data_IF_993568264452
#
_entry.id   IF_993568264452
#
_cell.length_a   1.000
_cell.length_b   1.000
_cell.length_c   1.000
_cell.angle_alpha   90.00
_cell.angle_beta   90.00
_cell.angle_gamma   90.00
#
_symmetry.space_group_name_H-M   'P 1'
#
loop_
_entity.id
_entity.type
_entity.pdbx_description
1 polymer ?
#
# COMPACT_ATOMS: atom_id res chain seq x y z
N UNK A 1 -22.50 11.44 -11.55
CA UNK A 1 -20.77 10.41 -11.41
C UNK A 1 -20.58 10.92 -12.98
N UNK A 2 -18.48 11.17 -12.97
CA UNK A 2 -18.43 11.38 -14.36
C UNK A 2 -17.02 10.17 -13.97
N UNK A 3 -16.98 9.27 -14.88
CA UNK A 3 -15.78 8.17 -15.17
C UNK A 3 -14.84 8.38 -16.64
N UNK A 4 -13.42 8.64 -16.49
CA UNK A 4 -12.84 9.12 -17.13
C UNK A 4 -12.22 7.90 -17.27
N UNK A 5 -12.29 7.29 -19.08
CA UNK A 5 -11.12 5.66 -19.11
C UNK A 5 -10.47 6.50 -20.82
N UNK A 6 -10.03 7.59 -20.83
CA UNK A 6 -9.27 8.18 -21.58
C UNK A 6 -8.08 9.09 -20.96
N UNK A 7 -6.91 8.89 -21.52
CA UNK A 7 -5.75 9.38 -20.67
C UNK A 7 -5.46 10.93 -20.95
N UNK A 8 -6.04 11.82 -22.04
CA UNK A 8 -6.05 13.10 -22.16
C UNK A 8 -7.07 13.70 -21.60
N UNK A 9 -8.41 13.17 -21.53
CA UNK A 9 -8.86 13.60 -20.20
C UNK A 9 -8.34 13.37 -18.95
N UNK A 10 -7.97 12.16 -18.84
CA UNK A 10 -7.47 11.97 -17.28
C UNK A 10 -6.23 13.28 -16.98
N UNK A 11 -5.32 13.50 -17.93
CA UNK A 11 -4.45 14.18 -17.85
C UNK A 11 -4.82 15.91 -17.73
N UNK A 12 -6.19 16.13 -18.51
CA UNK A 12 -7.21 17.49 -18.72
C UNK A 12 -7.56 17.24 -16.39
N UNK A 13 -8.22 16.62 -16.36
CA UNK A 13 -8.38 16.54 -14.97
C UNK A 13 -7.32 16.33 -13.64
N UNK A 14 -6.25 15.92 -13.60
CA UNK A 14 -5.06 16.51 -12.94
C UNK A 14 -4.08 17.21 -13.65
N UNK A 15 -4.22 18.30 -14.25
CA UNK A 15 -3.40 19.28 -14.59
C UNK A 15 -4.10 20.74 -14.40
N UNK A 16 -5.14 20.87 -15.51
CA UNK A 16 -5.94 22.33 -15.71
C UNK A 16 -7.00 22.22 -15.15
N UNK A 17 -7.56 20.93 -14.55
CA UNK A 17 -8.58 20.92 -13.57
C UNK A 17 -8.37 20.12 -11.93
N UNK A 18 -7.15 19.90 -12.34
CA UNK A 18 -6.72 19.73 -10.72
C UNK A 18 -7.15 19.79 -9.24
N UNK A 19 -6.90 21.38 -9.66
CA UNK A 19 -7.65 22.35 -8.30
C UNK A 19 -9.59 21.82 -8.30
N UNK A 20 -10.25 21.85 -9.04
CA UNK A 20 -11.68 21.64 -9.17
C UNK A 20 -11.75 20.38 -8.64
N UNK A 21 -10.73 19.28 -8.90
CA UNK A 21 -11.25 17.84 -8.57
C UNK A 21 -9.90 17.63 -7.38
N UNK A 22 -9.73 18.59 -6.32
CA UNK A 22 -8.89 18.51 -5.64
C UNK A 22 -9.47 18.03 -4.44
N UNK A 23 -10.72 17.68 -4.12
CA UNK A 23 -11.02 17.85 -2.75
C UNK A 23 -11.78 15.76 -2.98
N UNK A 24 -12.14 15.38 -2.12
CA UNK A 24 -12.39 13.94 -1.69
C UNK A 24 -14.17 13.91 -1.57
N UNK A 25 -14.71 12.74 -2.96
CA UNK A 25 -16.09 12.54 -2.29
C UNK A 25 -16.20 11.52 -1.29
N UNK A 26 -17.68 12.69 -0.23
CA UNK A 26 -17.97 12.37 0.99
C UNK A 26 -18.58 11.15 1.13
N UNK A 27 -17.84 10.22 2.04
CA UNK A 27 -18.52 8.87 1.78
C UNK A 27 -19.19 8.74 3.40
N UNK A 28 -19.80 7.87 3.91
CA UNK A 28 -20.48 7.40 4.96
C UNK A 28 -18.70 6.66 5.88
N UNK A 29 -18.15 5.77 5.26
CA UNK A 29 -17.47 5.04 5.47
C UNK A 29 -15.79 6.12 6.26
N UNK A 30 -15.45 7.08 5.70
CA UNK A 30 -15.14 8.42 5.78
C UNK A 30 -15.36 9.36 6.95
N UNK A 31 -16.56 9.22 7.39
CA UNK A 31 -17.36 9.90 8.32
C UNK A 31 -17.19 8.98 9.77
N UNK A 32 -17.93 7.67 9.66
CA UNK A 32 -18.03 6.42 10.55
C UNK A 32 -17.23 6.04 10.92
N UNK A 33 -15.86 5.77 10.24
CA UNK A 33 -14.30 4.85 10.46
C UNK A 33 -12.89 5.58 10.18
N UNK A 34 -13.16 7.57 9.69
CA UNK A 34 -12.04 7.59 9.67
C UNK A 34 -11.89 8.51 10.33
N UNK A 35 -12.30 8.91 11.54
CA UNK A 35 -12.39 10.32 12.23
C UNK A 35 -12.69 11.37 11.55
N UNK A 36 -14.50 11.59 11.05
CA UNK A 36 -14.62 12.25 11.10
C UNK A 36 -14.17 12.75 9.22
N UNK A 37 -13.46 12.34 8.57
CA UNK A 37 -12.87 12.42 7.31
C UNK A 37 -11.19 12.67 7.42
N UNK A 38 -10.63 12.60 8.98
CA UNK A 38 -9.49 12.89 9.48
C UNK A 38 -8.11 11.96 8.70
N UNK A 39 -8.87 11.12 8.61
CA UNK A 39 -7.86 10.03 7.75
C UNK A 39 -7.32 10.66 6.45
N UNK A 40 -6.22 11.15 5.96
CA UNK A 40 -5.80 11.98 4.74
C UNK A 40 -6.35 11.47 3.60
N UNK A 41 -6.35 10.36 3.15
CA UNK A 41 -7.20 9.63 1.81
C UNK A 41 -8.83 10.14 1.71
N UNK A 42 -9.38 10.37 3.33
CA UNK A 42 -11.21 10.96 3.33
C UNK A 42 -10.92 12.62 3.34
N UNK A 43 -9.97 13.03 3.66
CA UNK A 43 -9.86 14.58 4.11
C UNK A 43 -10.06 15.65 3.38
N UNK A 44 -11.35 16.34 2.99
CA UNK A 44 -12.04 17.67 2.52
C UNK A 44 -10.30 18.20 1.73
N UNK A 45 -10.34 18.89 0.40
CA UNK A 45 -8.99 19.77 0.05
C UNK A 45 -9.76 21.30 1.26
N UNK A 46 -8.35 21.34 1.45
CA UNK A 46 -8.35 22.78 2.43
C UNK A 46 -6.75 22.65 3.26
N UNK A 47 -7.11 23.36 4.31
CA UNK A 47 -5.83 23.99 5.12
C UNK A 47 -5.67 23.00 5.71
N UNK A 48 -6.21 21.62 6.21
CA UNK A 48 -6.22 20.86 7.80
C UNK A 48 -5.46 20.16 6.55
N UNK A 49 -5.64 19.55 5.07
CA UNK A 49 -5.58 18.42 4.40
C UNK A 49 -4.52 18.41 3.68
N UNK A 50 -3.63 20.33 3.76
CA UNK A 50 -2.40 20.59 2.92
C UNK A 50 -1.29 20.39 4.38
N UNK A 51 -1.94 20.63 5.42
CA UNK A 51 -0.94 20.18 6.49
C UNK A 51 -0.50 19.05 7.00
N UNK A 52 -1.54 17.94 7.19
CA UNK A 52 -1.11 16.58 7.58
C UNK A 52 -0.44 16.36 6.35
N UNK A 53 -1.16 16.33 4.90
CA UNK A 53 -0.47 15.84 3.81
C UNK A 53 1.30 15.99 3.96
N UNK A 54 1.33 17.44 4.44
CA UNK A 54 3.03 18.18 4.39
C UNK A 54 3.76 17.31 5.67
N UNK A 55 3.21 17.05 6.63
CA UNK A 55 3.49 16.37 7.70
C UNK A 55 3.94 15.07 7.62
N UNK A 56 3.09 14.05 7.06
CA UNK A 56 3.62 13.23 6.32
C UNK A 56 4.38 13.29 4.98
N UNK A 57 4.53 13.69 3.80
CA UNK A 57 5.47 13.91 2.70
C UNK A 57 6.78 13.77 3.50
N UNK A 58 6.62 14.78 4.70
CA UNK A 58 8.14 15.50 5.26
C UNK A 58 8.87 14.20 6.46
N UNK A 59 8.04 13.92 7.14
CA UNK A 59 8.29 13.26 8.64
C UNK A 59 8.16 11.86 8.13
N UNK A 60 7.50 11.25 7.55
CA UNK A 60 7.58 9.76 6.79
C UNK A 60 7.85 9.26 5.54
N UNK A 61 7.48 10.23 4.09
CA UNK A 61 7.90 9.96 2.93
C UNK A 61 8.70 10.82 2.09
N UNK A 62 9.80 11.44 2.96
CA UNK A 62 10.72 11.94 2.48
C UNK A 62 12.08 11.43 3.03
N UNK A 63 12.61 11.48 1.45
CA UNK A 63 13.90 10.74 0.62
C UNK A 63 15.03 10.41 1.86
N UNK A 64 14.91 11.20 2.57
CA UNK A 64 15.97 11.39 4.50
C UNK A 64 15.20 9.87 5.14
N UNK A 65 13.79 10.10 5.46
CA UNK A 65 13.36 9.79 6.44
C UNK A 65 13.23 8.06 5.93
N UNK A 66 12.57 7.65 4.56
CA UNK A 66 13.07 6.36 4.18
C UNK A 66 14.21 5.86 4.50
N UNK A 67 15.00 6.68 3.89
CA UNK A 67 16.71 6.50 4.42
C UNK A 67 16.93 5.70 5.80
N UNK A 68 16.44 6.49 6.79
CA UNK A 68 16.58 6.27 8.23
C UNK A 68 15.71 5.26 8.75
N UNK A 69 14.69 4.66 7.91
CA UNK A 69 13.71 3.51 8.05
C UNK A 69 14.48 2.52 7.40
N UNK A 70 15.67 2.48 6.74
CA UNK A 70 15.95 1.47 5.62
C UNK A 70 16.57 0.21 6.73
N UNK A 71 16.90 0.08 7.74
CA UNK A 71 17.06 -1.16 8.78
C UNK A 71 15.90 -1.48 9.24
N UNK A 72 14.71 -0.84 9.35
CA UNK A 72 13.58 -1.45 9.88
C UNK A 72 13.11 -2.14 8.41
N UNK A 73 13.15 -2.18 7.34
CA UNK A 73 12.64 -2.80 6.65
C UNK A 73 13.84 -4.07 6.15
N UNK A 74 15.04 -4.13 5.68
CA UNK A 74 16.16 -4.98 5.87
C UNK A 74 15.61 -5.75 6.88
N UNK A 75 15.61 -5.95 8.15
CA UNK A 75 15.13 -6.59 9.21
C UNK A 75 13.82 -7.35 9.49
N UNK A 76 13.24 -6.55 9.05
CA UNK A 76 11.57 -6.74 9.10
C UNK A 76 11.53 -8.06 7.49
N UNK A 77 12.02 -7.41 6.25
CA UNK A 77 12.07 -9.20 5.62
C UNK A 77 13.27 -9.52 5.62
N UNK A 78 14.35 -10.13 6.25
CA UNK A 78 15.29 -10.71 6.59
C UNK A 78 14.69 -11.87 7.99
N UNK A 79 14.09 -11.06 8.67
CA UNK A 79 12.63 -11.72 9.68
C UNK A 79 11.30 -13.10 9.25
N UNK A 80 11.11 -12.49 8.03
CA UNK A 80 10.15 -12.86 7.00
C UNK A 80 11.11 -13.93 6.44
N UNK A 81 11.93 -13.81 5.77
CA UNK A 81 12.47 -14.63 4.95
C UNK A 81 13.10 -15.99 6.15
N UNK A 82 13.24 -15.70 7.19
CA UNK A 82 14.20 -16.58 8.37
C UNK A 82 12.21 -17.49 8.70
N UNK A 83 12.09 -16.68 8.88
CA UNK A 83 10.19 -17.77 9.35
C UNK A 83 9.86 -18.51 7.99
N UNK A 84 10.03 -18.47 6.64
CA UNK A 84 9.62 -18.99 5.61
C UNK A 84 10.53 -20.14 5.54
N UNK A 85 12.18 -19.84 5.72
CA UNK A 85 12.92 -21.07 5.91
C UNK A 85 12.74 -21.83 6.97
N UNK A 86 12.56 -21.80 8.25
CA UNK A 86 12.18 -22.28 9.12
C UNK A 86 10.94 -22.96 8.97
N UNK A 87 9.84 -22.99 8.40
CA UNK A 87 8.88 -23.69 7.54
C UNK A 87 9.05 -25.04 6.89
N UNK A 88 9.92 -24.47 6.12
CA UNK A 88 10.57 -25.40 5.17
C UNK A 88 11.37 -26.46 5.92
N UNK A 89 12.53 -26.05 6.90
CA UNK A 89 13.47 -26.95 7.85
C UNK A 89 12.26 -28.06 8.52
N UNK A 90 11.15 -27.29 9.38
CA UNK A 90 10.42 -27.96 10.03
C UNK A 90 9.38 -29.09 9.33
N UNK A 91 9.12 -28.80 7.87
CA UNK A 91 8.66 -29.94 6.68
C UNK A 91 9.46 -31.03 6.68
N UNK A 92 10.86 -31.30 6.85
CA UNK A 92 11.69 -32.30 6.79
C UNK A 92 12.52 -32.09 5.45
N UNK A 93 13.02 -30.50 5.17
CA UNK A 93 13.62 -29.75 4.14
C UNK A 93 12.71 -30.57 2.96
N UNK A 94 11.83 -30.72 2.57
CA UNK A 94 10.79 -30.45 1.67
C UNK A 94 10.27 -29.29 1.70
N UNK A 95 9.71 -29.60 0.43
CA UNK A 95 8.79 -28.43 -0.51
C UNK A 95 7.87 -27.68 0.45
N UNK A 96 7.54 -27.16 1.32
CA UNK A 96 6.79 -26.48 2.08
C UNK A 96 5.70 -26.02 1.17
N UNK A 97 4.03 -26.00 1.54
CA UNK A 97 3.40 -25.29 0.66
C UNK A 97 2.72 -24.04 1.71
N UNK A 98 2.75 -22.83 0.97
CA UNK A 98 2.42 -21.02 1.73
C UNK A 98 1.64 -20.65 0.83
N UNK A 99 0.62 -19.98 1.35
CA UNK A 99 -0.24 -19.24 0.86
C UNK A 99 0.44 -17.62 1.06
N UNK A 100 0.63 -17.27 -0.21
CA UNK A 100 1.91 -15.82 -0.09
C UNK A 100 0.88 -14.85 0.05
N UNK A 101 -0.42 -14.83 0.29
CA UNK A 101 -1.26 -13.43 0.25
C UNK A 101 -0.91 -13.24 1.90
N UNK A 102 -1.56 -14.39 2.80
CA UNK A 102 -1.47 -14.19 4.03
C UNK A 102 0.36 -13.96 4.63
N UNK A 103 1.15 -14.33 4.21
CA UNK A 103 2.47 -14.45 4.15
C UNK A 103 2.87 -12.86 3.92
N UNK A 104 2.62 -12.18 2.92
CA UNK A 104 2.61 -10.85 2.55
C UNK A 104 2.29 -9.62 3.20
N UNK A 105 1.11 -9.70 3.84
CA UNK A 105 0.05 -9.34 4.56
C UNK A 105 0.92 -9.14 5.85
N UNK A 106 1.19 -10.17 6.32
CA UNK A 106 2.44 -10.14 7.69
C UNK A 106 3.47 -9.77 8.05
N UNK A 107 4.06 -9.50 6.61
CA UNK A 107 5.11 -8.96 6.44
C UNK A 107 5.14 -7.22 5.81
N UNK A 108 3.76 -7.26 5.74
CA UNK A 108 3.42 -5.54 5.26
C UNK A 108 3.10 -4.43 6.29
N UNK A 109 2.16 -5.87 7.11
CA UNK A 109 1.99 -5.14 8.54
C UNK A 109 2.91 -4.91 9.29
N UNK A 110 3.98 -5.71 9.68
CA UNK A 110 4.61 -5.73 10.99
C UNK A 110 5.70 -4.25 10.40
N UNK A 111 6.20 -4.25 9.09
CA UNK A 111 6.80 -3.35 8.60
C UNK A 111 5.99 -2.23 8.47
N UNK A 112 4.58 -1.69 8.65
CA UNK A 112 4.49 -0.04 8.54
C UNK A 112 4.26 -0.15 9.80
N UNK A 113 3.76 -1.07 10.77
CA UNK A 113 3.69 -1.08 12.57
C UNK A 113 5.03 -0.53 13.07
N UNK A 114 6.07 -1.13 12.61
CA UNK A 114 7.56 -0.87 12.92
C UNK A 114 7.75 0.12 12.76
N UNK A 115 7.91 0.77 11.28
CA UNK A 115 7.63 2.24 10.77
C UNK A 115 6.75 3.16 11.72
N UNK A 116 5.36 3.09 12.07
CA UNK A 116 4.52 3.76 12.52
C UNK A 116 4.84 3.84 14.43
N UNK A 117 5.06 2.95 15.01
CA UNK A 117 4.83 2.55 16.07
C UNK A 117 6.03 1.87 16.72
N UNK A 118 6.76 1.27 16.02
CA UNK A 118 7.93 0.26 16.77
C UNK A 118 7.71 -0.78 16.97
N UNK A 119 6.83 -1.19 17.15
CA UNK A 119 6.02 -2.53 17.05
C UNK A 119 5.63 -3.56 16.25
N UNK A 120 6.11 -4.77 16.44
CA UNK A 120 5.76 -6.52 15.50
C UNK A 120 5.03 -6.94 16.09
N UNK A 121 3.97 -7.78 15.42
CA UNK A 121 2.70 -8.31 16.11
C UNK A 121 2.68 -9.97 15.29
N UNK A 122 3.93 -9.99 13.77
CA UNK A 122 3.70 -11.30 13.83
C UNK A 122 5.25 -12.39 13.86
N UNK A 123 5.44 -13.29 13.70
CA UNK A 123 6.67 -14.31 13.78
C UNK A 123 7.03 -14.80 15.16
N UNK A 124 8.02 -15.52 15.62
CA UNK A 124 8.36 -15.85 16.42
C UNK A 124 8.64 -15.06 17.43
N UNK A 125 8.63 -15.40 18.49
CA UNK A 125 8.87 -14.05 20.12
C UNK A 125 7.78 -13.33 20.26
N UNK A 126 6.66 -13.16 19.06
CA UNK A 126 5.85 -12.31 19.22
C UNK A 126 4.95 -12.41 21.19
N UNK A 127 4.93 -11.55 21.97
CA UNK A 127 4.10 -11.49 23.29
C UNK A 127 2.29 -12.50 23.12
N UNK A 128 2.01 -13.05 23.67
CA UNK A 128 0.66 -13.35 23.50
C UNK A 128 -0.35 -12.40 23.66
N UNK A 129 0.14 -11.38 24.67
CA UNK A 129 -1.14 -9.42 24.07
C UNK A 129 -0.55 -9.43 22.79
N UNK A 130 0.20 -9.26 22.36
CA UNK A 130 0.51 -8.28 21.20
C UNK A 130 -0.64 -9.51 19.96
N UNK A 131 -0.28 -11.02 20.31
CA UNK A 131 -1.07 -11.65 19.35
C UNK A 131 -2.62 -10.96 19.52
N UNK A 132 -3.18 -11.20 20.56
CA UNK A 132 -4.36 -11.04 20.99
C UNK A 132 -4.97 -9.39 20.04
N UNK A 133 -3.80 -8.13 20.48
CA UNK A 133 -3.84 -6.83 19.31
C UNK A 133 -3.70 -7.29 17.95
N UNK A 134 -2.48 -7.43 17.18
CA UNK A 134 -2.62 -8.11 15.96
C UNK A 134 -3.97 -8.78 15.82
N UNK A 135 -4.76 -9.74 16.17
CA UNK A 135 -5.43 -10.25 15.85
C UNK A 135 -6.95 -9.14 15.54
N UNK A 136 -7.09 -8.29 16.34
CA UNK A 136 -8.02 -7.28 16.57
C UNK A 136 -7.53 -6.20 15.34
N UNK A 137 -6.65 -6.14 15.41
CA UNK A 137 -6.10 -4.97 14.19
C UNK A 137 -6.47 -5.63 13.20
N UNK A 138 -5.86 -6.70 12.52
CA UNK A 138 -6.18 -7.26 11.25
C UNK A 138 -7.19 -7.48 11.03
N UNK A 139 -8.58 -7.74 12.16
CA UNK A 139 -9.95 -7.71 11.93
C UNK A 139 -10.25 -6.36 11.56
N UNK A 140 -9.79 -5.36 12.23
CA UNK A 140 -10.44 -3.99 12.19
C UNK A 140 -9.72 -3.51 10.51
N UNK A 141 -8.99 -3.24 10.31
CA UNK A 141 -8.55 -3.20 9.02
C UNK A 141 -9.48 -3.89 8.02
N UNK A 142 -9.69 -5.14 7.86
CA UNK A 142 -9.95 -5.35 6.65
C UNK A 142 -11.57 -5.23 6.74
N UNK A 143 -11.90 -5.14 8.14
CA UNK A 143 -13.68 -4.56 8.31
C UNK A 143 -13.48 -3.43 7.51
N UNK A 144 -12.50 -2.14 7.49
CA UNK A 144 -12.07 -1.04 7.20
C UNK A 144 -12.35 -1.10 5.74
N UNK A 145 -11.75 -1.75 4.74
CA UNK A 145 -11.67 -1.92 3.87
C UNK A 145 -12.81 -2.26 2.68
N UNK A 146 -13.35 -3.62 3.63
CA UNK A 146 -14.79 -4.45 3.03
C UNK A 146 -15.74 -3.28 3.26
N UNK A 147 -16.04 -2.32 4.36
CA UNK A 147 -17.73 -1.21 4.08
C UNK A 147 -16.83 0.37 3.40
N UNK A 148 -15.41 0.12 2.93
CA UNK A 148 -15.29 0.78 2.20
C UNK A 148 -15.52 0.78 0.59
N UNK A 149 -15.44 -0.72 0.46
CA UNK A 149 -15.98 -1.28 -0.82
C UNK A 149 -17.24 -1.15 -1.37
N UNK A 150 -18.07 -1.77 -0.34
CA UNK A 150 -19.82 -2.22 -0.28
C UNK A 150 -20.48 -0.85 0.35
N UNK A 151 -20.03 0.28 0.68
CA UNK A 151 -20.65 1.57 0.72
C UNK A 151 -21.83 1.78 -0.36
N UNK A 152 -22.11 1.32 -1.21
CA UNK A 152 -22.86 1.24 -2.59
C UNK A 152 -24.54 1.98 -2.43
N UNK A 153 -24.97 1.11 -1.60
CA UNK A 153 -26.21 1.52 -1.02
C UNK A 153 -26.70 2.80 -0.25
N UNK A 154 -25.43 3.27 0.61
CA UNK A 154 -25.80 4.60 1.22
C UNK A 154 -25.69 5.40 -0.16
N UNK A 155 -24.61 5.17 -0.76
CA UNK A 155 -24.45 6.12 -2.05
C UNK A 155 -25.47 6.80 -2.96
N UNK A 156 -26.04 5.60 -3.36
CA UNK A 156 -26.94 5.41 -4.19
C UNK A 156 -28.51 6.19 -3.56
N UNK A 157 -28.78 6.07 -2.41
CA UNK A 157 -30.09 6.52 -1.39
C UNK A 157 -29.67 7.06 -0.34
N UNK A 158 -28.84 8.61 -0.22
CA UNK A 158 -28.58 9.33 1.05
C UNK A 158 -29.66 9.21 1.95
N UNK A 159 -31.15 9.34 1.58
CA UNK A 159 -31.64 9.98 2.24
C UNK A 159 -32.43 8.63 3.17
N UNK A 160 -31.91 7.34 2.90
CA UNK A 160 -32.08 5.80 3.75
C UNK A 160 -31.21 5.64 4.41
N UNK A 161 -30.24 6.22 4.48
CA UNK A 161 -28.82 5.77 5.22
C UNK A 161 -29.38 6.11 7.14
N UNK A 162 -30.19 6.67 7.58
CA UNK A 162 -30.28 6.32 8.51
C UNK A 162 -31.48 5.25 8.61
N UNK A 163 -31.93 4.71 7.92
CA UNK A 163 -32.74 3.80 8.69
C UNK A 163 -31.64 2.34 9.06
N UNK A 164 -30.60 1.92 8.53
CA UNK A 164 -29.29 0.96 8.93
C UNK A 164 -30.35 -0.50 8.86
N UNK A 165 -30.51 -0.95 7.47
CA UNK A 165 -31.55 -1.84 7.61
C UNK A 165 -30.28 -3.01 7.23
N UNK A 166 -28.80 -2.59 7.22
CA UNK A 166 -27.91 -4.24 7.34
C UNK A 166 -27.39 -4.21 8.17
N UNK A 167 -27.45 -3.01 9.09
CA UNK A 167 -26.42 -3.07 10.29
C UNK A 167 -25.31 -2.50 10.04
N UNK A 168 -25.07 -1.46 9.19
CA UNK A 168 -23.53 -1.58 8.39
C UNK A 168 -23.11 -0.24 8.98
N UNK A 169 -23.56 0.58 9.15
CA UNK A 169 -23.62 2.45 10.25
C UNK A 169 -23.29 1.51 11.55
N UNK A 170 -23.79 0.67 12.35
CA UNK A 170 -23.25 -0.10 13.72
C UNK A 170 -21.51 -0.86 13.27
N UNK A 171 -21.70 -1.40 12.33
CA UNK A 171 -20.44 -2.43 12.24
C UNK A 171 -19.50 -1.47 11.73
N UNK A 172 -19.55 -0.47 10.99
CA UNK A 172 -18.32 0.82 10.85
C UNK A 172 -18.26 1.01 12.32
N UNK A 173 -19.26 1.63 12.89
CA UNK A 173 -18.63 2.20 14.79
C UNK A 173 -18.28 1.49 15.22
N UNK A 174 -18.25 0.25 15.01
CA UNK A 174 -17.53 -0.77 15.99
C UNK A 174 -15.98 -0.54 15.50
N UNK A 175 -16.15 -1.31 14.05
CA UNK A 175 -14.66 -0.97 13.36
C UNK A 175 -13.63 0.25 13.99
N UNK A 176 -14.49 1.21 13.79
CA UNK A 176 -13.79 2.95 14.35
C UNK A 176 -13.42 2.99 15.68
N UNK A 177 -14.47 2.14 16.60
CA UNK A 177 -13.65 1.94 18.03
C UNK A 177 -12.94 1.07 18.87
N UNK A 178 -12.54 -0.54 17.61
CA UNK A 178 -11.35 -0.80 18.05
C UNK A 178 -10.19 -0.67 17.37
N UNK A 179 -10.38 0.08 16.12
CA UNK A 179 -9.19 1.10 15.51
C UNK A 179 -8.64 2.07 16.63
N UNK A 180 -9.74 3.06 16.99
CA UNK A 180 -9.40 3.83 17.94
C UNK A 180 -8.70 3.43 19.21
N UNK A 181 -9.19 2.58 19.82
CA UNK A 181 -8.49 2.13 20.96
C UNK A 181 -6.81 1.65 20.74
N UNK A 182 -6.98 1.03 19.43
CA UNK A 182 -5.28 0.65 19.43
C UNK A 182 -4.56 1.61 18.84
N UNK A 183 -5.35 3.08 18.27
CA UNK A 183 -3.87 3.76 18.26
C UNK A 183 -3.89 4.88 19.55
N UNK A 184 -4.88 5.35 20.33
CA UNK A 184 -5.27 5.47 21.49
C UNK A 184 -3.68 4.50 22.63
N UNK A 185 -3.92 3.44 22.50
CA UNK A 185 -2.76 2.45 23.23
C UNK A 185 -1.83 3.33 22.83
N UNK A 186 -1.60 3.13 21.71
CA UNK A 186 0.06 3.41 21.07
C UNK A 186 0.34 5.53 20.94
N UNK A 187 -0.28 6.15 21.16
CA UNK A 187 -0.04 7.69 21.44
C UNK A 187 0.41 7.54 23.27
N UNK A 188 -0.79 6.42 23.65
CA UNK A 188 -0.43 7.01 25.09
C UNK A 188 1.18 6.46 25.69
N UNK A 189 0.92 5.40 24.98
CA UNK A 189 2.45 4.81 25.00
C UNK A 189 3.63 5.78 24.58
N UNK A 190 4.11 6.12 23.47
CA UNK A 190 4.86 7.64 22.87
C UNK A 190 4.62 8.83 23.48
N UNK A 191 3.10 8.96 24.47
CA UNK A 191 3.61 10.09 25.14
C UNK A 191 4.39 9.72 26.56
N UNK A 192 4.48 8.48 27.36
CA UNK A 192 4.82 8.40 28.38
C UNK A 192 6.38 8.14 28.27
N UNK A 193 6.33 7.30 27.04
CA UNK A 193 7.95 7.20 26.59
C UNK A 193 8.84 8.47 26.93
N UNK A 194 8.38 9.48 26.11
CA UNK A 194 8.23 10.75 25.87
C UNK A 194 8.29 11.40 27.20
N UNK A 195 7.77 11.42 28.29
CA UNK A 195 7.78 11.75 29.27
C UNK A 195 9.38 11.40 30.54
N UNK A 196 9.65 10.72 29.83
CA UNK A 196 10.10 9.71 30.51
C UNK A 196 12.27 9.89 30.04
N UNK A 197 12.33 10.60 28.80
CA UNK A 197 13.20 10.99 28.15
C UNK A 197 13.62 12.46 28.81
N UNK A 198 14.91 12.38 29.67
CA UNK A 198 15.23 13.17 30.19
C UNK A 198 16.63 13.73 29.03
N UNK A 199 16.24 14.75 28.18
CA UNK A 199 17.85 15.13 28.11
C UNK A 199 18.48 14.60 26.49
N UNK A 200 18.47 15.51 25.24
CA UNK A 200 19.75 14.46 24.07
C UNK A 200 19.93 13.09 23.46
N UNK A 201 19.01 12.16 24.03
CA UNK A 201 18.73 11.19 23.20
C UNK A 201 18.17 11.58 22.18
N UNK A 202 18.61 12.25 21.01
CA UNK A 202 17.70 12.29 19.35
C UNK A 202 18.94 10.91 18.88
N UNK A 203 18.39 9.97 19.29
CA UNK A 203 18.67 8.83 18.68
C UNK A 203 17.73 8.67 17.01
N UNK A 204 18.37 8.50 16.22
CA UNK A 204 18.44 8.55 14.53
C UNK A 204 17.11 7.58 14.19
N UNK A 205 16.22 6.56 15.05
CA UNK A 205 15.63 5.70 14.86
C UNK A 205 14.39 5.93 15.63
N UNK A 206 13.84 7.28 15.30
CA UNK A 206 12.76 7.44 15.82
C UNK A 206 11.66 6.86 15.05
N UNK A 207 10.20 5.99 15.43
CA UNK A 207 9.12 5.47 14.44
C UNK A 207 8.15 7.13 13.94
N UNK A 208 7.35 6.80 13.64
CA UNK A 208 6.41 7.95 13.07
C UNK A 208 5.77 8.81 14.45
N UNK A 209 4.95 8.13 15.11
CA UNK A 209 4.47 8.43 15.94
C UNK A 209 5.65 9.45 17.24
N UNK A 210 6.69 8.63 18.02
CA UNK A 210 7.65 9.73 18.19
C UNK A 210 8.00 10.96 17.69
N UNK A 211 7.83 11.24 16.31
CA UNK A 211 8.16 12.24 15.50
C UNK A 211 6.99 13.22 15.75
N UNK A 212 5.66 12.84 15.86
CA UNK A 212 4.60 13.40 15.58
C UNK A 212 4.14 13.97 17.56
N UNK A 213 4.67 13.03 18.53
CA UNK A 213 4.40 13.04 19.50
C UNK A 213 5.59 13.96 20.21
N UNK A 214 6.72 14.47 19.60
CA UNK A 214 7.70 15.20 19.80
C UNK A 214 7.32 16.97 19.32
N UNK A 215 6.62 16.76 17.98
CA UNK A 215 5.83 17.78 17.38
C UNK A 215 5.09 18.74 18.31
N UNK A 216 4.06 17.43 18.69
CA UNK A 216 3.39 18.51 19.56
C UNK A 216 3.86 19.12 21.07
N UNK A 217 4.78 18.67 21.65
CA UNK A 217 5.64 18.84 23.04
C UNK A 217 6.23 20.18 22.29
N UNK A 218 6.53 20.07 21.23
CA UNK A 218 7.37 21.14 20.98
C UNK A 218 6.54 22.37 20.15
N UNK A 219 5.40 22.53 20.19
CA UNK A 219 4.40 22.98 19.37
C UNK A 219 4.48 23.59 17.85
N UNK A 220 5.31 22.58 17.16
CA UNK A 220 4.98 22.79 15.71
C UNK A 220 3.89 22.28 14.74
N UNK A 221 2.77 21.58 15.43
CA UNK A 221 1.86 21.77 14.57
C UNK A 221 1.21 23.63 14.13
N UNK A 222 0.66 23.16 13.67
CA UNK A 222 -0.09 24.16 13.00
C UNK A 222 -1.53 25.08 12.90
N UNK A 223 -1.56 26.23 13.40
CA UNK A 223 -3.45 26.38 13.99
C UNK A 223 -4.61 25.93 12.99
N UNK A 224 -3.91 25.69 12.20
CA UNK A 224 -4.99 24.67 11.53
C UNK A 224 -5.55 23.14 11.97
N UNK A 225 -5.04 23.00 12.71
CA UNK A 225 -4.68 21.35 13.31
C UNK A 225 -5.51 21.94 15.04
N UNK A 226 -6.69 21.51 15.08
CA UNK A 226 -8.02 21.83 16.27
C UNK A 226 -7.54 21.00 17.24
N UNK A 227 -7.39 19.94 16.45
CA UNK A 227 -7.76 18.19 17.53
C UNK A 227 -6.34 17.46 17.22
N UNK A 228 -5.25 17.43 18.10
CA UNK A 228 -3.80 16.94 17.84
C UNK A 228 -4.09 15.72 17.86
N UNK A 229 -4.81 14.87 19.19
CA UNK A 229 -4.66 13.91 19.29
C UNK A 229 -5.45 13.43 18.37
N UNK A 230 -6.86 13.54 17.58
CA UNK A 230 -7.13 12.77 16.47
C UNK A 230 -6.98 13.17 15.20
N UNK A 231 -5.71 14.08 15.02
CA UNK A 231 -4.82 14.12 13.88
C UNK A 231 -3.73 13.49 14.45
N UNK A 232 -2.66 13.21 15.19
CA UNK A 232 -1.81 12.09 15.42
C UNK A 232 -2.36 10.91 14.86
N UNK A 233 -3.44 10.39 15.42
CA UNK A 233 -4.40 9.00 15.55
C UNK A 233 -4.54 8.96 14.02
N UNK A 234 -5.27 9.40 13.06
CA UNK A 234 -5.90 9.51 11.34
C UNK A 234 -4.23 9.88 11.00
N UNK A 235 -3.28 10.36 11.37
CA UNK A 235 -2.11 10.26 10.53
C UNK A 235 -1.37 8.77 10.79
N UNK A 236 -1.20 8.13 11.93
CA UNK A 236 -0.83 6.51 11.96
C UNK A 236 -1.73 5.81 10.97
N UNK A 237 -2.91 5.63 11.39
CA UNK A 237 -3.98 5.10 10.74
C UNK A 237 -3.86 5.09 9.10
N UNK A 238 -4.10 6.10 8.76
CA UNK A 238 -3.65 6.50 7.40
C UNK A 238 -2.76 5.34 6.70
N UNK A 239 -1.62 5.16 7.16
CA UNK A 239 -0.15 4.64 6.71
C UNK A 239 -0.69 3.04 6.68
N UNK A 240 -1.73 2.32 7.29
CA UNK A 240 -2.00 0.99 8.22
C UNK A 240 -2.72 0.60 6.70
N UNK A 241 -4.17 1.53 6.84
CA UNK A 241 -5.48 1.04 6.01
C UNK A 241 -4.86 1.18 4.36
N UNK A 242 -4.36 1.87 4.16
CA UNK A 242 -3.59 2.23 2.77
C UNK A 242 -2.93 1.20 2.60
N UNK A 243 -1.65 1.44 3.16
CA UNK A 243 -0.22 0.58 2.84
C UNK A 243 -0.28 -1.14 2.98
N UNK A 244 -0.54 -1.56 3.67
CA UNK A 244 -0.98 -3.26 3.98
C UNK A 244 -1.10 -3.97 2.88
N UNK A 245 -2.28 -3.62 2.51
CA UNK A 245 -3.48 -4.53 1.68
C UNK A 245 -2.46 -4.31 0.13
N UNK A 246 -2.57 -3.07 -0.18
CA UNK A 246 -2.20 -2.33 -1.25
C UNK A 246 -0.69 -3.48 -1.54
N UNK A 247 0.60 -3.28 -0.82
CA UNK A 247 1.28 -3.73 -0.89
C UNK A 247 1.58 -5.10 -1.41
N UNK A 248 0.79 -5.54 -0.72
CA UNK A 248 0.93 -7.18 -0.44
C UNK A 248 0.16 -7.66 -1.35
N UNK A 249 -0.96 -7.37 -2.14
CA UNK A 249 -1.55 -7.48 -3.31
C UNK A 249 -0.98 -7.64 -4.21
N UNK A 250 -0.40 -5.80 -4.87
CA UNK A 250 0.68 -5.91 -5.81
C UNK A 250 1.69 -7.02 -5.91
N UNK A 251 2.49 -7.48 -4.66
CA UNK A 251 3.30 -8.31 -4.42
C UNK A 251 2.55 -10.27 -5.07
N UNK A 252 1.48 -10.05 -4.40
CA UNK A 252 1.04 -11.53 -4.61
C UNK A 252 0.92 -11.70 -6.57
N UNK A 253 0.42 -10.18 -7.02
CA UNK A 253 0.57 -10.46 -8.66
C UNK A 253 1.38 -10.40 -9.48
N UNK A 254 2.71 -9.75 -8.84
CA UNK A 254 3.83 -9.95 -9.52
C UNK A 254 4.30 -11.43 -9.31
N UNK A 255 3.86 -12.10 -8.21
CA UNK A 255 4.53 -13.57 -8.52
C UNK A 255 3.18 -14.57 -8.51
N UNK A 256 2.33 -14.45 -8.88
CA UNK A 256 1.45 -14.92 -9.72
C UNK A 256 1.80 -15.06 -10.92
N UNK A 257 1.78 -14.15 -11.56
CA UNK A 257 1.93 -13.53 -13.04
C UNK A 257 4.10 -14.43 -13.51
N UNK A 258 4.82 -14.64 -12.65
CA UNK A 258 5.24 -14.93 -13.02
C UNK A 258 5.92 -16.34 -12.74
N UNK A 259 4.94 -17.47 -11.72
CA UNK A 259 4.31 -18.50 -11.71
C UNK A 259 3.66 -19.07 -12.66
N UNK A 260 2.85 -17.77 -13.23
CA UNK A 260 2.00 -18.15 -14.75
C UNK A 260 3.05 -18.27 -16.19
N UNK A 261 4.11 -17.62 -16.08
CA UNK A 261 5.10 -17.10 -16.75
C UNK A 261 6.94 -17.60 -16.80
N UNK A 262 6.78 -18.79 -15.91
CA UNK A 262 8.03 -19.60 -15.82
C UNK A 262 9.42 -19.24 -16.60
N UNK A 263 9.57 -18.70 -17.84
CA UNK A 263 10.64 -18.20 -18.35
C UNK A 263 11.10 -16.68 -17.89
N UNK A 264 10.12 -16.16 -17.19
CA UNK A 264 9.99 -14.61 -16.73
C UNK A 264 10.98 -14.47 -15.54
N UNK A 265 10.05 -15.44 -14.95
CA UNK A 265 10.54 -15.75 -13.35
C UNK A 265 11.91 -16.37 -13.41
N UNK A 266 12.43 -17.16 -14.32
CA UNK A 266 13.91 -17.71 -14.66
C UNK A 266 15.04 -16.83 -15.41
N UNK A 267 14.27 -15.75 -16.13
CA UNK A 267 15.22 -14.07 -16.37
C UNK A 267 15.39 -13.91 -14.76
N UNK A 268 14.76 -13.45 -14.03
CA UNK A 268 14.47 -12.86 -13.22
C UNK A 268 15.42 -13.26 -12.41
N UNK A 269 15.50 -14.29 -11.83
CA UNK A 269 16.57 -15.12 -11.08
C UNK A 269 18.18 -15.13 -11.79
N UNK A 270 18.08 -15.00 -12.99
CA UNK A 270 19.02 -15.00 -13.95
C UNK A 270 20.12 -14.03 -13.25
N UNK A 271 18.89 -12.55 -13.81
CA UNK A 271 19.45 -10.96 -12.95
C UNK A 271 19.72 -11.13 -11.52
N UNK A 272 19.40 -11.80 -10.98
CA UNK A 272 19.62 -11.63 -9.32
C UNK A 272 20.88 -12.34 -9.43
N UNK A 273 20.96 -13.70 -9.54
CA UNK A 273 22.13 -14.33 -9.30
C UNK A 273 24.15 -13.76 -9.87
N UNK A 274 23.25 -13.23 -11.37
CA UNK A 274 24.50 -12.35 -11.94
C UNK A 274 25.09 -11.04 -11.42
N UNK A 275 24.05 -10.28 -10.99
CA UNK A 275 24.11 -8.95 -10.19
C UNK A 275 24.34 -8.64 -8.96
N UNK A 276 24.14 -10.40 -7.91
CA UNK A 276 23.78 -10.39 -6.95
C UNK A 276 25.20 -11.32 -6.63
N UNK A 277 24.45 -12.46 -6.92
CA UNK A 277 25.12 -13.84 -6.80
C UNK A 277 24.39 -14.42 -5.59
N UNK A 278 24.69 -15.46 -4.80
CA UNK A 278 24.20 -16.69 -4.03
C UNK A 278 25.14 -16.83 -2.51
N UNK A 279 26.08 -15.45 -2.96
CA UNK A 279 26.68 -15.73 -1.37
C UNK A 279 26.03 -14.88 -0.33
N UNK A 280 25.77 -13.20 -0.74
CA UNK A 280 24.62 -12.75 0.37
C UNK A 280 23.33 -12.44 -0.33
N UNK A 281 22.51 -11.81 0.84
CA UNK A 281 21.35 -11.51 0.61
C UNK A 281 20.96 -10.34 -0.68
N UNK A 282 20.12 -9.82 -1.38
CA UNK A 282 20.16 -8.37 -2.19
C UNK A 282 19.89 -7.26 -1.03
N UNK A 283 20.32 -6.03 -1.37
CA UNK A 283 20.28 -4.83 -0.33
C UNK A 283 19.48 -3.89 -1.26
N UNK A 284 18.85 -2.85 -0.55
CA UNK A 284 18.33 -1.65 -1.49
C UNK A 284 19.07 -0.81 -2.17
N UNK A 285 20.62 -1.25 -2.20
CA UNK A 285 21.62 -0.51 -3.08
C UNK A 285 21.78 -1.37 -4.27
N UNK A 286 21.38 -2.63 -4.45
CA UNK A 286 21.55 -3.56 -5.73
C UNK A 286 20.55 -3.04 -6.80
N UNK A 287 18.87 -2.74 -5.81
CA UNK A 287 18.14 -2.57 -6.78
C UNK A 287 17.90 -1.84 -8.09
N UNK A 288 19.03 -0.44 -8.10
CA UNK A 288 19.10 0.23 -9.16
C UNK A 288 19.82 -0.68 -10.55
N UNK A 289 20.40 -1.62 -10.26
CA UNK A 289 21.24 -2.64 -11.33
C UNK A 289 20.04 -3.59 -11.79
N UNK A 290 18.73 -3.73 -10.76
CA UNK A 290 18.03 -5.10 -11.53
C UNK A 290 17.23 -4.47 -12.17
N UNK A 291 17.42 -4.11 -13.29
CA UNK A 291 16.14 -3.67 -14.46
C UNK A 291 15.16 -4.19 -14.87
N UNK A 292 15.50 -5.74 -14.84
CA UNK A 292 14.24 -6.50 -15.09
C UNK A 292 13.09 -6.83 -13.97
N UNK A 293 13.74 -6.86 -12.64
CA UNK A 293 13.19 -6.87 -11.58
C UNK A 293 11.92 -5.53 -11.53
N UNK A 294 12.33 -4.05 -12.03
CA UNK A 294 12.06 -3.04 -11.71
C UNK A 294 11.00 -3.29 -13.14
N UNK A 295 11.57 -3.44 -14.02
CA UNK A 295 10.15 -3.66 -15.15
C UNK A 295 9.11 -4.60 -14.84
N UNK A 296 9.35 -5.73 -14.07
CA UNK A 296 8.18 -6.75 -13.85
C UNK A 296 7.19 -6.21 -13.04
N UNK A 297 7.99 -5.18 -12.21
CA UNK A 297 7.09 -4.41 -10.86
C UNK A 297 5.95 -3.39 -11.92
N UNK A 298 6.45 -2.82 -12.50
CA UNK A 298 6.01 -1.82 -13.73
C UNK A 298 4.99 -2.32 -14.53
N UNK A 299 5.39 -3.35 -14.86
CA UNK A 299 4.40 -4.18 -15.86
C UNK A 299 3.33 -4.82 -14.90
N UNK A 300 3.23 -5.20 -14.03
CA UNK A 300 2.47 -5.59 -13.02
C UNK A 300 1.56 -4.32 -12.71
N UNK A 301 2.01 -3.62 -12.23
CA UNK A 301 0.90 -2.45 -11.62
C UNK A 301 0.65 -1.87 -13.09
N UNK A 302 0.97 -2.00 -14.19
CA UNK A 302 0.21 -1.79 -15.68
C UNK A 302 -0.88 -2.65 -15.56
N UNK A 303 -0.75 -3.71 -15.89
CA UNK A 303 -2.21 -4.47 -16.06
C UNK A 303 -2.86 -4.96 -14.60
N UNK A 304 -2.41 -5.16 -13.24
CA UNK A 304 -3.35 -4.95 -12.02
C UNK A 304 -2.94 -4.00 -10.76
N UNK A 305 -3.39 -2.66 -11.56
CA UNK A 305 -3.29 -1.72 -10.47
C UNK A 305 -4.60 -1.81 -9.41
N UNK A 306 -3.69 -1.84 -8.44
CA UNK A 306 -4.05 -2.05 -7.41
C UNK A 306 -5.65 -1.42 -6.88
N UNK A 307 -5.78 0.11 -7.09
CA UNK A 307 -6.73 0.70 -7.33
C UNK A 307 -7.28 1.38 -8.86
N UNK A 308 -8.05 0.05 -9.09
CA UNK A 308 -8.65 -0.28 -10.88
C UNK A 308 -9.26 1.35 -11.35
N UNK A 309 -9.98 2.04 -10.24
CA UNK A 309 -10.81 2.87 -10.41
C UNK A 309 -10.59 4.26 -9.89
N UNK A 310 -8.79 4.33 -9.25
CA UNK A 310 -8.14 5.03 -8.10
C UNK A 310 -9.55 5.56 -7.16
N UNK A 311 -8.92 6.63 -6.50
CA UNK A 311 -9.70 7.14 -5.04
C UNK A 311 -10.61 8.10 -5.46
N UNK A 312 -11.79 8.21 -5.45
CA UNK A 312 -12.72 9.27 -6.03
C UNK A 312 -12.68 10.34 -5.61
N UNK A 313 -12.95 11.18 -6.21
CA UNK A 313 -13.06 12.64 -6.25
C UNK A 313 -13.80 13.64 -6.64
N UNK A 314 -14.51 14.64 -5.94
CA UNK A 314 -15.54 15.73 -6.06
C UNK A 314 -15.24 16.74 -6.41
N UNK A 315 -15.93 17.02 -8.22
CA UNK A 315 -16.01 18.73 -8.22
C UNK A 315 -16.19 20.17 -7.33
N UNK A 316 -15.21 20.36 -7.25
CA UNK A 316 -15.80 21.37 -5.93
C UNK A 316 -16.10 22.74 -6.26
N UNK A 317 -16.40 22.69 -7.65
CA UNK A 317 -17.28 24.35 -8.66
C UNK A 317 -17.64 23.50 -9.59
N UNK A 318 -18.32 24.11 -10.63
CA UNK A 318 -19.24 23.98 -11.93
C UNK A 318 -17.83 24.26 -13.08
N UNK A 319 -17.29 22.84 -13.73
CA UNK A 319 -16.91 23.21 -14.78
C UNK A 319 -17.21 22.36 -15.90
N UNK A 320 -16.39 21.78 -16.95
CA UNK A 320 -16.13 21.51 -18.29
C UNK A 320 -15.13 20.59 -18.28
N UNK A 321 -15.29 19.16 -18.76
CA UNK A 321 -13.97 18.21 -18.77
C UNK A 321 -14.19 17.76 -20.57
N UNK A 322 -13.73 17.78 -21.08
CA UNK A 322 -13.79 17.24 -22.76
C UNK A 322 -14.64 17.44 -23.52
N UNK A 323 -15.02 19.27 -22.91
CA UNK A 323 -15.99 19.88 -23.60
C UNK A 323 -17.30 19.76 -22.91
N UNK A 324 -17.90 18.56 -21.93
CA UNK A 324 -18.74 18.39 -21.27
C UNK A 324 -19.33 19.15 -20.22
N UNK A 325 -20.32 20.06 -19.70
CA UNK A 325 -20.39 20.57 -18.10
C UNK A 325 -20.30 19.45 -17.38
N UNK A 326 -19.37 19.74 -16.15
CA UNK A 326 -20.03 18.94 -14.39
C UNK A 326 -20.19 19.72 -13.80
N UNK A 327 -20.91 19.40 -12.98
CA UNK A 327 -21.97 20.74 -11.79
C UNK A 327 -20.85 19.66 -11.43
N UNK A 328 -21.12 21.23 -9.93
CA UNK A 328 -20.32 21.00 -8.56
C UNK A 328 -20.86 19.47 -7.95
N UNK A 329 -20.37 19.16 -7.22
CA UNK A 329 -20.94 17.86 -6.09
C UNK A 329 -20.74 16.68 -7.43
N UNK A 330 -19.88 17.17 -8.52
CA UNK A 330 -19.88 15.69 -9.03
C UNK A 330 -18.74 14.60 -9.07
N UNK A 331 -18.87 13.50 -8.30
CA UNK A 331 -17.60 12.39 -8.07
C UNK A 331 -17.16 12.06 -9.39
N UNK A 332 -15.55 12.20 -9.79
CA UNK A 332 -14.86 12.08 -10.61
C UNK A 332 -13.68 10.37 -9.95
N UNK A 333 -14.10 9.51 -11.05
CA UNK A 333 -13.57 8.45 -11.03
C UNK A 333 -12.41 7.93 -12.19
N UNK A 334 -11.02 8.08 -12.24
CA UNK A 334 -10.46 7.62 -12.75
C UNK A 334 -10.12 5.90 -12.99
N UNK A 335 -10.48 6.02 -14.13
CA UNK A 335 -10.43 4.34 -14.74
C UNK A 335 -9.17 3.70 -15.02
N UNK A 336 -7.79 3.98 -14.25
CA UNK A 336 -6.50 3.00 -14.36
C UNK A 336 -6.28 1.81 -15.18
N UNK A 337 -7.43 1.18 -15.01
CA UNK A 337 -7.24 -0.10 -15.54
C UNK A 337 -7.27 0.00 -17.15
N UNK A 338 -8.55 0.26 -17.36
CA UNK A 338 -8.67 0.60 -18.99
C UNK A 338 -7.59 1.38 -19.45
N UNK A 339 -7.20 2.67 -19.05
CA UNK A 339 -6.39 3.24 -19.37
C UNK A 339 -5.22 2.60 -19.61
N UNK A 340 -4.65 2.27 -19.11
CA UNK A 340 -3.21 0.94 -18.20
C UNK A 340 -3.13 -0.07 -19.59
N UNK A 341 -4.67 -0.18 -20.30
CA UNK A 341 -4.99 -0.78 -21.63
C UNK A 341 -5.08 -0.95 -22.91
N UNK A 342 -4.93 0.65 -23.00
CA UNK A 342 -5.39 1.10 -24.02
C UNK A 342 -4.93 0.54 -25.09
N UNK A 343 -4.96 -0.18 -26.51
CA UNK A 343 -4.39 -0.37 -27.21
C UNK A 343 -3.36 0.57 -28.46
N UNK A 344 -3.79 1.71 -28.38
CA UNK A 344 -3.42 3.10 -29.15
C UNK A 344 -1.98 3.09 -28.40
N UNK A 345 -1.79 2.54 -27.19
CA UNK A 345 -0.81 3.28 -26.05
C UNK A 345 0.02 1.40 -26.04
N UNK A 346 -0.34 0.49 -25.98
CA UNK A 346 0.03 -0.65 -24.98
C UNK A 346 -0.17 -1.56 -26.26
N UNK A 347 1.06 -1.98 -26.80
CA UNK A 347 1.02 -3.40 -27.56
C UNK A 347 0.56 -4.21 -27.25
N UNK A 348 -0.41 -4.98 -27.73
CA UNK A 348 -0.26 -6.14 -26.94
C UNK A 348 -0.95 -6.10 -25.46
N UNK A 349 -1.93 -5.08 -24.96
CA UNK A 349 -2.06 -4.82 -23.71
C UNK A 349 -2.28 -5.80 -22.55
N UNK A 350 -3.28 -6.93 -23.07
CA UNK A 350 -3.24 -7.71 -21.74
C UNK A 350 -2.17 -8.87 -21.77
N UNK A 351 -1.14 -8.68 -22.51
CA UNK A 351 0.09 -9.45 -22.58
C UNK A 351 0.80 -9.41 -21.53
N UNK A 352 1.31 -10.27 -20.79
CA UNK A 352 2.36 -9.63 -19.78
C UNK A 352 3.45 -9.67 -20.48
N UNK A 353 4.44 -8.31 -20.54
CA UNK A 353 5.60 -8.10 -21.07
C UNK A 353 6.37 -7.03 -20.38
N UNK A 354 6.86 -7.54 -19.16
CA UNK A 354 7.95 -6.75 -18.81
C UNK A 354 9.21 -5.92 -20.24
N UNK A 355 9.69 -6.75 -20.93
CA UNK A 355 10.16 -6.03 -21.44
C UNK A 355 10.31 -4.69 -22.36
N UNK A 356 8.90 -4.41 -22.19
CA UNK A 356 8.15 -3.24 -22.85
C UNK A 356 9.15 -1.57 -22.04
N UNK A 357 9.20 -1.80 -20.22
CA UNK A 357 9.37 -1.35 -20.03
C UNK A 357 11.49 -1.10 -20.00
N UNK A 358 11.66 -1.52 -20.95
CA UNK A 358 13.46 -2.19 -21.19
C UNK A 358 13.71 -1.51 -22.36
N UNK A 359 12.66 -1.56 -23.30
CA UNK A 359 12.47 -0.76 -24.35
C UNK A 359 11.96 0.31 -24.76
N UNK A 360 10.85 -0.14 -25.29
CA UNK A 360 9.78 1.14 -26.14
C UNK A 360 9.15 2.25 -24.79
N UNK A 361 8.97 1.62 -23.81
CA UNK A 361 8.30 2.48 -22.59
C UNK A 361 9.42 2.32 -21.16
N UNK A 362 10.09 2.36 -21.83
CA UNK A 362 11.90 2.47 -21.22
C UNK A 362 11.65 3.91 -19.94
N UNK A 363 11.06 4.84 -20.61
CA UNK A 363 10.74 6.52 -20.00
C UNK A 363 9.83 6.80 -18.99
N UNK A 364 8.71 5.55 -19.49
CA UNK A 364 7.74 5.89 -18.49
C UNK A 364 7.95 5.49 -17.18
N UNK A 365 7.12 6.28 -16.25
CA UNK A 365 7.88 5.93 -14.51
C UNK A 365 6.10 5.92 -14.14
N UNK A 366 5.91 5.22 -12.81
CA UNK A 366 4.61 5.32 -12.32
C UNK A 366 4.29 6.33 -10.78
N UNK A 367 5.08 7.15 -10.94
CA UNK A 367 5.06 8.66 -10.60
C UNK A 367 3.90 9.84 -10.95
N UNK A 368 3.21 9.46 -11.55
CA UNK A 368 1.94 10.28 -11.95
C UNK A 368 2.16 10.95 -13.29
N UNK A 369 4.04 10.99 -13.61
CA UNK A 369 3.92 12.24 -15.01
C UNK A 369 3.79 11.30 -16.21
N UNK A 370 3.39 10.46 -16.05
CA UNK A 370 2.78 9.50 -17.50
C UNK A 370 1.34 8.69 -17.05
N UNK A 371 0.84 10.05 -18.10
CA UNK A 371 -1.05 9.79 -18.15
C UNK A 371 -1.42 8.30 -18.49
N UNK A 372 -0.74 7.60 -19.21
CA UNK A 372 -0.55 6.35 -19.52
C UNK A 372 -0.38 5.38 -18.59
N UNK A 373 0.37 5.50 -17.75
CA UNK A 373 0.33 4.32 -16.63
C UNK A 373 0.19 5.63 -14.72
N UNK A 374 -0.97 5.21 -14.31
CA UNK A 374 -1.27 5.93 -13.19
C UNK A 374 -1.22 5.03 -12.12
N UNK A 375 -0.91 3.84 -11.59
CA UNK A 375 -1.14 2.82 -10.68
C UNK A 375 -1.67 3.79 -9.46
N UNK A 376 -0.28 4.78 -8.93
CA UNK A 376 -0.15 5.49 -7.64
C UNK A 376 -1.24 7.03 -7.97
N UNK A 377 -2.00 7.29 -8.79
CA UNK A 377 -3.03 8.48 -9.28
C UNK A 377 -1.54 9.44 -9.63
N UNK A 378 -2.11 10.38 -10.19
CA UNK A 378 -1.38 11.96 -10.19
C UNK A 378 -1.81 13.05 -10.03
N UNK A 379 -1.65 14.45 -9.75
CA UNK A 379 -2.14 15.69 -9.12
C UNK A 379 -1.48 15.80 -7.98
N UNK A 380 -1.98 16.78 -7.49
CA UNK A 380 -2.08 17.01 -5.80
C UNK A 380 -1.93 15.96 -4.65
N UNK A 381 -3.42 15.06 -5.60
CA UNK A 381 -3.83 14.07 -4.39
C UNK A 381 -3.05 12.18 -4.82
N UNK A 382 -1.89 12.69 -5.43
CA UNK A 382 -1.31 10.76 -5.90
C UNK A 382 -0.69 10.97 -4.59
N UNK A 383 -0.49 9.12 -4.74
CA UNK A 383 -0.07 8.55 -3.70
C UNK A 383 0.96 9.49 -2.76
N UNK A 384 1.39 9.46 -1.71
CA UNK A 384 2.05 9.89 -0.90
C UNK A 384 3.51 9.21 -0.71
N UNK A 385 3.29 7.42 -0.48
CA UNK A 385 4.10 6.39 -0.28
C UNK A 385 4.51 5.64 -1.44
N UNK A 386 4.28 6.04 -2.51
CA UNK A 386 4.92 6.04 -4.13
C UNK A 386 6.67 5.28 -3.80
N UNK A 387 7.48 6.11 -2.97
CA UNK A 387 8.68 5.65 -2.84
C UNK A 387 9.17 4.73 -1.81
N UNK A 388 8.45 4.82 -0.85
CA UNK A 388 8.26 3.52 -0.14
C UNK A 388 7.83 2.31 -0.28
N UNK A 389 6.79 2.41 -0.83
CA UNK A 389 6.15 1.51 -1.45
C UNK A 389 6.85 0.58 -2.18
N UNK A 390 7.50 0.98 -3.60
CA UNK A 390 8.52 0.72 -4.27
C UNK A 390 9.76 0.30 -3.90
N UNK A 391 10.17 1.32 -2.94
CA UNK A 391 11.70 0.32 -1.88
C UNK A 391 11.36 -1.30 -1.46
N UNK A 392 10.17 -1.14 -0.57
CA UNK A 392 9.60 -2.19 0.13
C UNK A 392 9.24 -3.44 -0.59
N UNK A 393 8.51 -3.30 -1.95
CA UNK A 393 8.41 -3.83 -2.79
C UNK A 393 9.44 -4.88 -3.68
N UNK A 394 10.41 -3.87 -3.98
CA UNK A 394 11.49 -4.25 -4.96
C UNK A 394 12.65 -5.30 -3.52
N UNK A 395 12.98 -5.11 -2.70
CA UNK A 395 13.53 -5.42 -1.61
C UNK A 395 13.04 -6.64 -1.24
N UNK A 396 11.48 -6.92 -0.89
CA UNK A 396 11.01 -8.12 -0.78
C UNK A 396 10.68 -9.20 -1.72
N UNK A 397 10.79 -8.77 -3.42
CA UNK A 397 10.50 -9.09 -4.53
C UNK A 397 12.00 -9.82 -5.09
N UNK A 398 13.02 -9.34 -4.91
CA UNK A 398 14.25 -9.73 -5.30
C UNK A 398 14.97 -10.67 -3.77
N UNK A 399 14.95 -10.10 -2.64
CA UNK A 399 14.92 -11.54 -1.89
C UNK A 399 14.43 -12.48 -2.09
N UNK A 400 12.86 -12.47 -1.92
CA UNK A 400 11.90 -14.09 -2.25
C UNK A 400 12.69 -14.53 -3.34
N UNK A 401 12.66 -14.21 -4.72
CA UNK A 401 12.79 -14.77 -5.67
C UNK A 401 14.78 -14.72 -5.81
N UNK A 402 15.30 -14.43 -5.35
CA UNK A 402 16.79 -14.59 -5.11
C UNK A 402 17.04 -16.04 -4.14
N UNK A 403 16.26 -16.09 -3.05
CA UNK A 403 16.40 -17.15 -2.00
C UNK A 403 15.23 -18.25 -1.87
N UNK A 404 14.48 -18.48 -2.68
CA UNK A 404 13.37 -19.57 -3.07
C UNK A 404 13.14 -19.77 -4.43
N UNK A 405 13.25 -21.09 -4.78
CA UNK A 405 12.31 -21.67 -5.56
C UNK A 405 11.14 -21.26 -5.57
N UNK A 406 9.92 -21.51 -6.54
CA UNK A 406 8.83 -21.16 -6.30
C UNK A 406 8.17 -22.22 -7.14
N UNK A 407 6.99 -22.83 -6.98
CA UNK A 407 6.38 -23.51 -7.57
C UNK A 407 5.31 -23.75 -7.40
N UNK A 408 3.73 -24.15 -8.82
CA UNK A 408 2.61 -24.18 -8.40
C UNK A 408 2.49 -25.54 -7.90
N UNK A 409 1.41 -25.70 -7.17
CA UNK A 409 1.00 -27.49 -6.87
C UNK A 409 0.92 -28.28 -7.91
N UNK A 410 0.35 -28.00 -8.98
CA UNK A 410 0.29 -28.68 -10.38
C UNK A 410 0.70 -27.78 -11.88
N UNK A 411 0.32 -28.76 -12.80
CA UNK A 411 1.47 -27.99 -13.97
C UNK A 411 0.41 -27.45 -14.65
N UNK A 412 -0.96 -27.13 -13.79
CA UNK A 412 -1.79 -26.07 -14.29
C UNK A 412 -1.38 -24.72 -14.38
N UNK A 413 -1.91 -23.98 -14.96
CA UNK A 413 -1.24 -22.51 -14.76
C UNK A 413 -2.07 -21.68 -13.87
N UNK A 414 -1.56 -20.68 -13.25
CA UNK A 414 -2.15 -19.77 -12.51
C UNK A 414 -3.67 -19.35 -12.38
N UNK A 415 -4.28 -19.84 -11.58
CA UNK A 415 -5.64 -19.08 -11.95
C UNK A 415 -5.89 -17.01 -11.87
N UNK A 416 -5.62 -16.52 -12.39
CA UNK A 416 -5.20 -15.01 -12.76
C UNK A 416 -7.11 -14.52 -12.32
N UNK A 417 -7.56 -14.67 -11.74
CA UNK A 417 -9.02 -14.38 -11.59
C UNK A 417 -9.31 -13.40 -10.54
N UNK A 418 -9.50 -11.94 -10.68
CA UNK A 418 -9.84 -10.95 -10.19
C UNK A 418 -11.66 -10.57 -9.55
N UNK A 419 -11.05 -10.86 -7.84
CA UNK A 419 -12.05 -10.21 -6.71
C UNK A 419 -12.15 -8.95 -6.86
N UNK A 420 -13.44 -9.01 -7.17
CA UNK A 420 -14.56 -7.54 -7.08
C UNK A 420 -14.40 -6.42 -5.54
N UNK A 421 -13.78 -5.80 -5.34
CA UNK A 421 -13.81 -5.00 -4.40
C UNK A 421 -13.21 -3.02 -4.96
N UNK A 422 -12.55 -2.30 -3.74
CA UNK A 422 -11.67 -1.28 -3.68
C UNK A 422 -10.15 -1.47 -4.28
N UNK A 423 -9.77 -2.46 -3.63
CA UNK A 423 -8.38 -3.01 -4.02
C UNK A 423 -8.86 -4.36 -5.01
N UNK A 424 -7.87 -4.41 -6.46
CA UNK A 424 -7.92 -5.55 -7.04
C UNK A 424 -6.86 -6.25 -6.27
N UNK A 425 -7.68 -7.44 -5.81
CA UNK A 425 -6.97 -8.60 -5.76
C UNK A 425 -7.11 -9.93 -6.07
N UNK A 426 -6.38 -11.31 -6.18
CA UNK A 426 -6.90 -12.51 -6.54
C UNK A 426 -8.16 -13.07 -5.81
N UNK A 427 -8.68 -13.26 -6.65
CA UNK A 427 -10.27 -14.24 -6.31
C UNK A 427 -9.93 -15.64 -5.53
N UNK A 428 -8.65 -16.42 -5.83
CA UNK A 428 -8.37 -17.27 -5.19
C UNK A 428 -7.27 -17.17 -4.80
N UNK A 429 -6.80 -17.66 -3.27
CA UNK A 429 -5.92 -17.69 -2.84
C UNK A 429 -4.18 -18.33 -3.57
N UNK A 430 -3.34 -17.60 -3.43
CA UNK A 430 -1.93 -18.14 -4.24
C UNK A 430 -1.58 -18.76 -3.29
N UNK A 431 -1.47 -20.46 -3.39
CA UNK A 431 -0.91 -21.22 -2.83
C UNK A 431 0.58 -21.82 -3.55
N UNK A 432 1.42 -21.73 -2.67
CA UNK A 432 2.61 -22.04 -3.57
C UNK A 432 3.71 -23.12 -3.51
N UNK A 433 4.20 -23.73 -3.78
CA UNK A 433 5.19 -24.89 -3.35
C UNK A 433 6.78 -23.89 -2.73
N UNK A 434 7.61 -24.26 -2.18
CA UNK A 434 8.70 -22.98 -1.95
C UNK A 434 10.08 -24.20 -1.05
N UNK A 435 10.90 -23.61 -2.14
CA UNK A 435 12.35 -24.49 -1.37
C UNK A 435 13.28 -23.60 -1.68
N UNK A 436 14.73 -23.62 -0.28
CA UNK A 436 15.56 -22.68 -0.54
C UNK A 436 16.30 -22.75 -1.71
N UNK A 437 17.06 -21.78 -2.17
CA UNK A 437 18.15 -21.33 -3.30
C UNK A 437 19.57 -21.41 -2.99
N UNK A 438 19.13 -20.74 -2.10
CA UNK A 438 20.41 -20.49 -1.18
C UNK A 438 21.43 -20.89 0.28
N UNK A 439 22.23 -20.89 0.20
CA UNK A 439 23.01 -21.65 1.62
C UNK A 439 21.75 -21.34 3.27
N UNK A 440 21.96 -21.92 4.15
CA UNK A 440 21.28 -22.26 4.97
C UNK A 440 21.59 -20.94 5.86
N UNK A 441 22.54 -20.43 6.07
CA UNK A 441 23.63 -20.01 7.04
C UNK A 441 22.74 -18.27 6.29
N UNK A 442 22.19 -18.12 4.93
CA UNK A 442 21.68 -16.56 4.75
C UNK A 442 20.68 -16.59 4.84
N UNK A 443 19.88 -17.23 5.32
CA UNK A 443 18.31 -16.74 6.07
C UNK A 443 18.82 -16.61 7.68
N UNK A 444 19.62 -16.94 8.52
CA UNK A 444 19.82 -16.90 9.69
C UNK A 444 19.99 -15.49 9.64
#
# INVERSE_FOLDING_TARGET
>A
MLIVSDREVAKECYTAKDHVFATRLSQPAGKLMAYDHSVMGFTPFGTYWREIRKIATVELFSARRIGMLKPVRQSEVSLWMKGLHEKWVHNGNSSVSVELKTQLEELTFNLLTQMVAGKRYYGSNVAKADEKMARLFRHAVQQFNYHLGNSEMYDALPFMAWLDFKGDAKAMKNTQKDLDYIMQTWLDEHRAKADQMRGDAINNTRDFLDVLVMMEKTGQFSSAIKDIDTTIKALALTQLVAGVDSMANTMVWVLALLLDNPEMLAKAQIELDTNVGKDRLVEESDIPNLKYLQALLKETLRMYPVGPLLVPHEAMEDCHVAGYFVPRGTGLFINAWTIQRDPNVWAEPDRFMPERFLTTNADMDVKGQSYELLPFGSGRRSCPGVGLALQVMHLTLARILQAFELKTHSNVGVNLEECSGILLSMMHPLQVLMAPRLPSELYD
#
